data_IF_232501430235
#
_entry.id   IF_232501430235
#
_cell.length_a   1.000
_cell.length_b   1.000
_cell.length_c   1.000
_cell.angle_alpha   90.00
_cell.angle_beta   90.00
_cell.angle_gamma   90.00
#
_symmetry.space_group_name_H-M   'P 1'
#
loop_
_entity.id
_entity.type
_entity.pdbx_description
1 polymer ?
#
# COMPACT_ATOMS: atom_id res chain seq x y z
N UNK A 1 -9.16 25.23 -48.37
CA UNK A 1 -8.83 24.03 -47.66
C UNK A 1 -7.75 23.95 -47.01
N UNK A 2 -6.56 24.37 -47.08
CA UNK A 2 -5.42 24.21 -46.98
C UNK A 2 -5.25 24.65 -45.59
N UNK A 3 -5.74 26.23 -45.27
CA UNK A 3 -5.66 26.51 -43.90
C UNK A 3 -6.56 25.56 -42.98
N UNK A 4 -7.78 24.87 -43.42
CA UNK A 4 -8.71 23.97 -42.44
C UNK A 4 -7.79 22.77 -41.54
N UNK A 5 -6.93 22.33 -42.47
CA UNK A 5 -6.27 21.09 -42.38
C UNK A 5 -5.40 21.23 -41.19
N UNK A 6 -4.39 22.11 -41.11
CA UNK A 6 -3.38 22.81 -40.26
C UNK A 6 -3.91 23.12 -38.59
N UNK A 7 -5.09 23.46 -38.91
CA UNK A 7 -6.46 24.21 -37.77
C UNK A 7 -6.20 22.94 -37.13
N UNK A 8 -6.72 21.47 -37.75
CA UNK A 8 -7.30 20.64 -37.03
C UNK A 8 -6.02 19.62 -36.36
N UNK A 9 -5.27 19.47 -37.29
CA UNK A 9 -3.78 18.77 -36.81
C UNK A 9 -3.41 19.80 -35.80
N UNK A 10 -3.20 20.89 -35.51
CA UNK A 10 -3.05 21.14 -34.05
C UNK A 10 -3.69 21.37 -32.81
N UNK A 11 -5.45 21.48 -33.45
CA UNK A 11 -6.19 21.37 -32.67
C UNK A 11 -6.48 19.51 -31.41
N UNK A 12 -6.38 18.48 -32.53
CA UNK A 12 -5.95 17.12 -32.29
C UNK A 12 -4.88 16.95 -31.17
N UNK A 13 -3.83 17.67 -31.56
CA UNK A 13 -2.18 18.15 -30.58
C UNK A 13 -2.03 17.97 -29.28
N UNK A 14 -3.52 19.79 -29.29
CA UNK A 14 -3.65 20.20 -27.54
C UNK A 14 -4.83 19.31 -26.95
N UNK A 15 -5.92 18.73 -28.08
CA UNK A 15 -6.82 17.38 -27.05
C UNK A 15 -5.79 16.33 -26.33
N UNK A 16 -5.17 16.15 -27.64
CA UNK A 16 -4.39 14.64 -27.33
C UNK A 16 -3.61 14.93 -25.86
N UNK A 17 -2.99 16.06 -25.45
CA UNK A 17 -1.95 16.69 -24.28
C UNK A 17 -2.85 16.35 -22.86
N UNK A 18 -4.20 17.08 -23.18
CA UNK A 18 -4.72 17.36 -21.94
C UNK A 18 -5.32 16.07 -21.46
N UNK A 19 -5.57 14.65 -22.07
CA UNK A 19 -5.65 13.86 -21.72
C UNK A 19 -5.00 12.60 -21.05
N UNK A 20 -3.61 12.94 -20.65
CA UNK A 20 -2.74 12.37 -20.08
C UNK A 20 -2.64 12.30 -18.71
N UNK A 21 -3.16 13.59 -17.93
CA UNK A 21 -2.98 13.68 -16.48
C UNK A 21 -4.32 12.68 -15.56
N UNK A 22 -5.13 11.92 -15.83
CA UNK A 22 -5.67 11.24 -14.82
C UNK A 22 -4.92 9.64 -14.61
N UNK A 23 -4.45 9.76 -13.85
CA UNK A 23 -3.50 8.84 -13.07
C UNK A 23 -4.74 8.33 -12.31
N UNK A 24 -5.30 7.93 -12.51
CA UNK A 24 -6.22 6.79 -12.23
C UNK A 24 -5.67 5.75 -10.99
N UNK A 25 -6.10 5.66 -10.01
CA UNK A 25 -5.81 4.66 -9.01
C UNK A 25 -5.09 3.33 -9.00
N UNK A 26 -4.03 3.34 -8.58
CA UNK A 26 -3.26 1.98 -9.14
C UNK A 26 -2.89 1.32 -7.64
N UNK A 27 -3.73 0.04 -8.31
CA UNK A 27 -3.69 -1.32 -6.78
C UNK A 27 -2.23 -1.50 -7.01
N UNK A 28 -1.37 -1.64 -6.07
CA UNK A 28 -0.68 -2.30 -5.49
C UNK A 28 0.14 -3.24 -4.79
N UNK A 29 -1.24 -3.82 -4.92
CA UNK A 29 -0.99 -5.21 -3.60
C UNK A 29 -0.14 -6.51 -4.71
N UNK A 30 0.43 -7.15 -3.31
CA UNK A 30 1.27 -8.09 -3.69
C UNK A 30 0.82 -9.00 -2.66
N UNK A 31 0.29 -10.51 -3.84
CA UNK A 31 -0.19 -11.79 -3.49
C UNK A 31 0.57 -12.50 -3.15
N UNK A 32 0.83 -13.05 -1.46
CA UNK A 32 1.26 -13.59 -0.67
C UNK A 32 1.38 -15.57 -1.31
N UNK A 33 0.48 -15.71 -2.19
CA UNK A 33 0.15 -17.18 -2.95
C UNK A 33 0.16 -18.69 -1.77
N UNK A 34 -0.69 -18.09 -0.79
CA UNK A 34 -0.70 -19.28 0.16
C UNK A 34 -2.21 -19.33 0.51
N UNK A 35 -2.90 -19.99 -1.21
CA UNK A 35 -4.07 -20.23 -0.92
C UNK A 35 -4.11 -22.13 -0.55
N UNK A 36 -5.09 -22.45 -0.02
CA UNK A 36 -5.76 -24.09 0.00
C UNK A 36 -5.88 -24.37 -1.11
N UNK A 37 -5.26 -24.95 -1.77
CA UNK A 37 -5.28 -25.73 -2.83
C UNK A 37 -6.72 -26.60 -3.67
N UNK A 38 -7.59 -26.97 -2.25
CA UNK A 38 -8.43 -28.39 -2.59
C UNK A 38 -9.67 -27.73 -3.12
N UNK A 39 -10.02 -25.95 -3.05
CA UNK A 39 -11.25 -25.64 -2.74
C UNK A 39 -12.06 -25.51 -4.04
N UNK A 40 -11.47 -26.26 -5.14
CA UNK A 40 -11.87 -26.04 -6.64
C UNK A 40 -11.88 -24.76 -7.47
N UNK A 41 -11.33 -24.88 -8.54
CA UNK A 41 -10.97 -23.63 -9.84
C UNK A 41 -12.26 -23.04 -9.92
N UNK A 42 -11.95 -22.10 -9.31
CA UNK A 42 -13.02 -20.62 -10.28
C UNK A 42 -12.37 -19.43 -9.58
N UNK A 43 -12.44 -18.35 -11.13
CA UNK A 43 -11.63 -17.48 -11.18
C UNK A 43 -13.20 -16.23 -10.12
N UNK A 44 -12.52 -15.67 -9.11
CA UNK A 44 -13.74 -15.41 -8.90
C UNK A 44 -14.15 -15.30 -7.02
N UNK A 45 -13.25 -16.67 -6.41
CA UNK A 45 -13.93 -17.00 -5.22
C UNK A 45 -12.36 -16.49 -3.89
N UNK A 46 -12.51 -14.89 -3.96
CA UNK A 46 -11.41 -14.44 -3.54
C UNK A 46 -11.06 -13.54 -4.94
N UNK A 47 -9.94 -12.57 -5.28
CA UNK A 47 -9.03 -12.80 -5.84
C UNK A 47 -7.61 -13.85 -5.78
N UNK A 48 -7.92 -14.41 -5.00
CA UNK A 48 -7.49 -15.51 -4.45
C UNK A 48 -6.46 -15.78 -3.52
N UNK A 49 -6.83 -15.76 -1.94
CA UNK A 49 -5.82 -15.58 -0.94
C UNK A 49 -6.62 -16.36 0.34
N UNK A 50 -7.16 -17.41 0.20
CA UNK A 50 -7.43 -17.96 1.77
C UNK A 50 -5.95 -18.37 1.93
N UNK A 51 -5.28 -17.08 3.02
CA UNK A 51 -4.39 -18.02 3.95
C UNK A 51 -4.70 -19.23 4.61
N UNK A 52 -3.78 -20.36 4.44
CA UNK A 52 -3.88 -21.08 5.65
C UNK A 52 -4.24 -21.06 6.72
N UNK A 53 -5.23 -21.09 7.65
CA UNK A 53 -5.84 -21.12 9.07
C UNK A 53 -6.56 -19.38 9.28
N UNK A 54 -7.07 -18.53 7.64
CA UNK A 54 -7.83 -17.68 8.09
C UNK A 54 -9.39 -17.96 8.09
N UNK A 55 -9.93 -16.98 8.97
CA UNK A 55 -11.41 -17.21 9.04
C UNK A 55 -11.90 -17.03 7.80
N UNK A 56 -12.94 -17.92 7.14
CA UNK A 56 -13.52 -17.94 5.75
C UNK A 56 -14.38 -16.64 6.02
N UNK A 57 -13.83 -15.72 4.54
CA UNK A 57 -15.38 -14.73 5.16
C UNK A 57 -14.72 -13.34 4.40
N UNK A 58 -15.88 -12.58 3.62
CA UNK A 58 -15.02 -11.23 3.00
C UNK A 58 -14.83 -10.35 4.46
N UNK A 59 -15.21 -10.73 5.22
CA UNK A 59 -15.36 -9.31 6.57
C UNK A 59 -13.87 -9.35 7.40
N UNK A 60 -12.90 -10.23 7.17
CA UNK A 60 -11.36 -10.49 7.14
C UNK A 60 -10.60 -9.84 5.96
N UNK A 61 -11.24 -10.39 4.88
CA UNK A 61 -10.74 -10.23 3.82
C UNK A 61 -9.95 -8.45 3.71
N UNK A 62 -8.57 -8.72 3.47
CA UNK A 62 -7.94 -6.75 2.81
C UNK A 62 -8.13 -7.36 1.44
N UNK A 63 -8.56 -6.04 0.60
CA UNK A 63 -8.93 -6.24 -0.83
C UNK A 63 -7.64 -5.90 -1.49
N UNK A 64 -7.55 -4.18 -1.31
CA UNK A 64 -6.25 -3.84 -1.81
C UNK A 64 -5.50 -2.47 -0.85
N UNK A 65 -4.55 -2.48 -1.47
CA UNK A 65 -3.77 -1.19 -1.64
C UNK A 65 -3.98 -0.49 -2.94
N UNK A 66 -4.37 0.72 -2.53
CA UNK A 66 -4.31 1.95 -3.93
C UNK A 66 -3.81 3.37 -3.66
N UNK A 67 -2.81 3.10 -4.31
CA UNK A 67 -2.02 4.68 -4.64
C UNK A 67 -2.49 5.08 -5.34
N UNK A 68 -2.93 6.61 -5.03
CA UNK A 68 -3.69 7.64 -5.67
C UNK A 68 -3.10 8.98 -6.23
N UNK A 69 -3.72 8.73 -7.43
CA UNK A 69 -2.62 9.51 -8.43
C UNK A 69 -1.58 9.66 -8.63
N UNK A 70 -0.74 11.07 -8.29
CA UNK A 70 0.81 11.31 -8.04
C UNK A 70 1.32 11.58 -7.35
N UNK A 71 0.22 11.71 -5.95
CA UNK A 71 0.81 12.08 -4.72
C UNK A 71 1.17 10.78 -4.03
N UNK A 72 1.37 11.13 -2.49
CA UNK A 72 1.75 10.56 -1.51
C UNK A 72 0.38 9.64 -0.78
N UNK A 73 -0.47 9.95 -1.79
CA UNK A 73 -1.99 9.54 -0.92
C UNK A 73 -2.35 7.67 -1.23
N UNK A 74 -2.88 7.15 -0.37
CA UNK A 74 -3.03 5.53 -0.41
C UNK A 74 -4.41 5.42 0.31
N UNK A 75 -4.86 4.67 -0.31
CA UNK A 75 -6.36 4.10 0.08
C UNK A 75 -6.19 2.40 0.18
N UNK A 76 -6.90 2.00 1.21
CA UNK A 76 -6.40 0.93 2.18
C UNK A 76 -7.79 0.00 1.95
N UNK A 77 -8.02 -0.67 1.46
CA UNK A 77 -9.71 -1.27 1.41
C UNK A 77 -9.74 -2.72 1.43
N UNK A 78 -10.81 -2.97 2.19
CA UNK A 78 -11.00 -4.81 2.45
C UNK A 78 -12.26 -4.83 3.13
N UNK A 79 -12.99 -5.78 3.58
CA UNK A 79 -14.07 -6.03 4.47
C UNK A 79 -13.88 -5.87 6.05
N UNK A 80 -12.65 -6.21 6.63
CA UNK A 80 -12.47 -5.44 7.99
C UNK A 80 -12.45 -4.45 8.05
N UNK A 81 -13.62 -4.26 9.01
CA UNK A 81 -14.35 -3.16 9.86
C UNK A 81 -12.79 -2.51 10.66
N UNK A 82 -12.02 -1.24 9.99
CA UNK A 82 -10.66 -0.50 10.83
C UNK A 82 -11.18 0.03 11.45
N UNK A 83 -12.17 0.33 11.71
CA UNK A 83 -12.91 1.18 12.69
C UNK A 83 -13.01 0.49 13.89
N UNK A 84 -13.60 -0.24 14.35
CA UNK A 84 -14.51 -0.65 14.89
C UNK A 84 -14.06 -2.32 15.46
N UNK A 85 -12.93 -2.70 14.22
CA UNK A 85 -12.15 -4.15 14.64
C UNK A 85 -13.74 -5.23 14.20
N UNK A 86 -13.38 -6.50 14.12
CA UNK A 86 -13.99 -7.65 13.81
C UNK A 86 -14.31 -8.53 14.85
N UNK A 87 -15.46 -9.52 15.23
CA UNK A 87 -15.29 -10.45 16.33
C UNK A 87 -15.43 -11.35 15.79
N UNK A 88 -14.89 -12.17 16.41
CA UNK A 88 -14.64 -13.92 16.20
C UNK A 88 -14.61 -14.80 17.46
N UNK A 89 -15.33 -15.82 17.72
CA UNK A 89 -16.08 -16.87 19.23
C UNK A 89 -15.99 -15.98 20.02
N UNK A 90 -16.41 -14.69 20.23
CA UNK A 90 -16.09 -13.50 21.35
C UNK A 90 -15.16 -13.11 21.54
N UNK A 91 -13.98 -12.70 21.23
CA UNK A 91 -13.37 -11.96 21.04
C UNK A 91 -13.32 -10.85 19.98
N UNK A 92 -13.10 -9.61 20.30
CA UNK A 92 -13.11 -8.16 19.08
C UNK A 92 -11.70 -8.17 18.94
N UNK A 93 -10.71 -8.29 17.43
CA UNK A 93 -9.82 -8.03 17.03
C UNK A 93 -9.69 -6.51 16.63
N UNK A 94 -8.95 -6.08 16.94
CA UNK A 94 -9.12 -4.14 16.32
C UNK A 94 -7.85 -4.14 15.46
N UNK A 95 -8.07 -2.96 14.73
CA UNK A 95 -6.90 -2.94 13.57
C UNK A 95 -5.40 -2.43 14.51
N UNK A 96 -4.41 -2.99 13.04
CA UNK A 96 -3.28 -2.50 13.67
C UNK A 96 -2.13 -1.93 13.12
N UNK A 97 -1.27 -1.90 13.02
CA UNK A 97 -0.43 -0.88 12.20
C UNK A 97 -0.01 -1.16 10.86
N UNK A 98 0.29 0.17 10.10
CA UNK A 98 0.90 0.24 8.57
C UNK A 98 2.27 0.48 8.76
N UNK A 99 2.94 -0.61 8.16
CA UNK A 99 4.79 -0.70 8.20
C UNK A 99 4.95 -0.32 6.73
N UNK A 100 6.03 0.79 6.27
CA UNK A 100 6.17 0.85 5.30
C UNK A 100 7.99 1.22 5.11
N UNK A 101 8.76 0.44 4.08
CA UNK A 101 10.24 0.03 3.83
C UNK A 101 10.51 0.82 2.65
N UNK A 102 11.34 2.07 2.53
CA UNK A 102 12.02 2.70 1.57
C UNK A 102 13.41 3.17 1.84
N UNK A 103 14.08 3.05 0.73
CA UNK A 103 14.08 1.77 -0.14
C UNK A 103 14.37 0.69 0.34
N UNK A 104 14.16 -0.64 -0.45
CA UNK A 104 14.81 -1.98 0.19
C UNK A 104 12.96 -2.99 0.46
N UNK A 105 13.66 -4.24 0.41
CA UNK A 105 12.57 -5.32 0.69
C UNK A 105 12.61 -5.84 2.27
N UNK A 106 11.34 -5.51 2.82
CA UNK A 106 11.28 -5.91 4.16
C UNK A 106 11.42 -7.30 4.53
N UNK A 107 11.47 -7.43 5.72
CA UNK A 107 11.14 -9.26 6.10
C UNK A 107 9.56 -9.29 6.48
N UNK A 108 9.31 -10.16 5.73
CA UNK A 108 7.84 -10.36 6.13
C UNK A 108 7.50 -11.81 5.32
N UNK A 109 6.32 -12.79 5.25
CA UNK A 109 6.24 -13.96 5.13
C UNK A 109 6.79 -14.80 5.77
N UNK A 110 6.74 -15.70 5.64
CA UNK A 110 7.77 -16.86 5.49
C UNK A 110 9.31 -17.00 5.62
N UNK A 111 10.02 -15.86 5.43
CA UNK A 111 10.76 -16.09 4.77
C UNK A 111 11.29 -14.56 5.81
N UNK A 112 10.40 -14.01 6.98
CA UNK A 112 10.57 -13.27 8.03
C UNK A 112 11.98 -14.65 9.07
N UNK A 113 13.19 -13.91 9.31
CA UNK A 113 14.21 -14.47 9.96
C UNK A 113 12.87 -14.98 11.57
N UNK A 114 12.85 -16.31 12.08
CA UNK A 114 12.83 -16.95 12.97
C UNK A 114 13.59 -16.28 14.45
N UNK A 115 13.02 -15.22 15.21
CA UNK A 115 14.47 -14.23 16.03
C UNK A 115 13.58 -14.60 17.37
N UNK A 116 14.78 -15.29 18.04
CA UNK A 116 14.30 -15.40 19.69
C UNK A 116 13.50 -14.51 20.40
N UNK A 117 12.41 -15.30 20.52
CA UNK A 117 11.52 -14.10 21.08
C UNK A 117 11.48 -13.56 23.26
N UNK A 118 11.78 -12.65 22.94
CA UNK A 118 12.41 -11.65 24.38
C UNK A 118 10.80 -11.90 25.58
N UNK A 119 10.71 -12.98 26.24
CA UNK A 119 9.30 -13.13 27.09
C UNK A 119 7.72 -12.76 26.66
N UNK A 120 7.48 -14.08 26.56
CA UNK A 120 5.58 -14.42 26.47
C UNK A 120 5.47 -15.19 26.14
N UNK A 121 4.32 -16.17 26.70
CA UNK A 121 3.24 -16.67 26.46
C UNK A 121 2.55 -16.11 25.13
N UNK A 122 2.20 -17.47 24.33
CA UNK A 122 1.65 -16.88 22.90
C UNK A 122 0.65 -15.16 22.75
N UNK A 123 1.06 -14.63 21.89
CA UNK A 123 0.18 -13.31 21.36
C UNK A 123 0.75 -12.28 22.33
N UNK A 124 1.88 -12.14 23.15
CA UNK A 124 2.27 -10.87 24.05
C UNK A 124 4.01 -10.85 23.84
N UNK A 125 4.62 -11.36 22.80
CA UNK A 125 5.96 -11.57 22.37
C UNK A 125 6.44 -10.51 22.42
N UNK A 126 7.59 -9.93 22.69
CA UNK A 126 8.09 -8.25 22.27
C UNK A 126 9.32 -8.53 21.65
N UNK A 127 9.69 -8.11 20.64
CA UNK A 127 10.72 -8.41 19.75
C UNK A 127 11.66 -6.87 19.29
N UNK A 128 12.70 -6.34 19.58
CA UNK A 128 13.42 -5.60 19.40
C UNK A 128 13.94 -6.03 17.71
N UNK A 129 13.28 -5.32 16.66
CA UNK A 129 13.95 -5.49 15.36
C UNK A 129 12.54 -4.15 14.50
N UNK A 130 13.36 -4.07 13.38
CA UNK A 130 12.21 -3.25 12.32
C UNK A 130 11.95 -4.49 11.14
N UNK A 131 12.67 -5.71 10.93
CA UNK A 131 12.18 -6.17 9.68
C UNK A 131 12.60 -5.78 8.62
N UNK A 132 13.40 -4.69 8.81
CA UNK A 132 13.29 -3.99 7.55
C UNK A 132 12.84 -2.81 7.11
N UNK A 133 11.83 -2.44 7.83
CA UNK A 133 10.76 -1.30 7.91
C UNK A 133 11.56 0.24 8.52
N UNK A 134 10.98 0.91 7.57
CA UNK A 134 11.46 2.19 8.05
C UNK A 134 10.15 3.07 8.43
N UNK A 135 8.85 2.84 8.69
CA UNK A 135 8.11 4.10 9.09
C UNK A 135 7.22 2.75 9.85
N UNK A 136 6.27 3.14 10.97
CA UNK A 136 5.30 2.69 10.46
C UNK A 136 3.90 4.05 11.12
N UNK A 137 2.86 3.73 10.26
CA UNK A 137 1.52 4.63 10.56
C UNK A 137 0.54 4.21 11.62
N UNK A 138 0.30 5.17 12.50
CA UNK A 138 -0.68 4.49 13.71
C UNK A 138 -1.61 6.05 13.10
N UNK A 139 -3.22 5.71 13.68
CA UNK A 139 -4.17 6.52 13.09
C UNK A 139 -5.08 6.40 14.46
N UNK A 140 -5.80 7.06 14.18
CA UNK A 140 -6.90 7.39 15.56
C UNK A 140 -7.69 7.82 14.69
N UNK A 141 -9.04 7.61 15.05
CA UNK A 141 -10.38 8.03 14.45
C UNK A 141 -10.84 9.05 15.57
N UNK A 142 -10.90 10.22 14.70
CA UNK A 142 -11.74 11.42 15.63
C UNK A 142 -13.03 11.42 15.10
N UNK A 143 -13.58 11.05 14.40
CA UNK A 143 -15.15 10.90 14.10
C UNK A 143 -15.24 9.56 13.25
N UNK A 144 -16.68 9.76 12.52
CA UNK A 144 -17.29 8.31 12.11
C UNK A 144 -16.52 8.44 10.75
N UNK A 145 -16.26 9.48 10.09
CA UNK A 145 -15.84 9.43 8.27
C UNK A 145 -14.09 9.51 8.30
N UNK A 146 -13.44 9.70 9.57
CA UNK A 146 -11.98 10.07 9.92
C UNK A 146 -11.13 10.58 10.74
N UNK A 147 -10.16 10.40 10.80
CA UNK A 147 -9.37 11.09 11.84
C UNK A 147 -7.86 11.39 11.86
N UNK A 148 -6.67 11.40 12.44
CA UNK A 148 -5.59 11.81 12.24
C UNK A 148 -4.62 10.91 11.90
N UNK A 149 -3.52 10.76 11.49
CA UNK A 149 -2.57 9.86 11.39
C UNK A 149 -1.09 10.44 12.19
N UNK A 150 -0.14 9.15 12.48
CA UNK A 150 1.12 9.77 12.44
C UNK A 150 1.89 9.03 11.97
N UNK A 151 3.44 9.58 10.86
CA UNK A 151 4.07 8.40 10.76
C UNK A 151 5.49 8.55 11.94
N UNK A 152 5.63 7.75 11.90
CA UNK A 152 6.53 7.13 12.94
C UNK A 152 7.96 6.55 12.47
N UNK A 153 9.17 7.30 12.49
CA UNK A 153 10.47 6.69 11.51
C UNK A 153 10.75 5.80 13.10
N UNK A 154 11.11 4.48 12.31
CA UNK A 154 11.83 3.20 13.48
C UNK A 154 13.01 2.96 12.34
N UNK A 155 14.00 2.04 13.65
CA UNK A 155 14.93 1.51 13.49
C UNK A 155 14.99 0.08 14.27
N UNK A 156 16.14 -0.35 13.94
CA UNK A 156 16.68 -1.84 14.48
C UNK A 156 16.05 -2.13 15.73
N UNK A 157 15.96 -0.81 16.83
CA UNK A 157 15.70 -1.02 17.94
C UNK A 157 14.25 -1.54 18.22
N UNK A 158 13.69 -0.96 17.48
CA UNK A 158 11.86 -0.76 17.14
C UNK A 158 11.85 -2.10 18.28
N UNK A 159 10.59 -1.69 19.12
CA UNK A 159 10.13 -2.57 19.95
C UNK A 159 8.89 -2.90 19.23
N UNK A 160 8.49 -4.35 18.88
CA UNK A 160 7.31 -5.02 17.90
C UNK A 160 7.19 -5.88 19.03
N UNK A 161 5.28 -6.09 18.90
CA UNK A 161 4.53 -7.20 19.71
C UNK A 161 4.33 -7.63 18.56
N UNK A 162 3.99 -9.40 18.67
CA UNK A 162 2.66 -10.18 18.21
C UNK A 162 1.48 -9.97 18.20
N UNK A 163 0.69 -10.14 17.29
CA UNK A 163 -0.22 -9.58 17.44
C UNK A 163 -1.51 -11.00 17.61
N UNK A 164 -0.95 -12.21 17.26
CA UNK A 164 -1.46 -13.54 16.95
C UNK A 164 -1.72 -14.02 18.37
N UNK A 165 -3.37 -14.28 18.65
CA UNK A 165 -3.70 -15.13 19.94
C UNK A 165 -3.91 -16.53 19.23
N UNK A 166 -3.77 -16.81 18.09
CA UNK A 166 -3.87 -18.28 17.69
C UNK A 166 -2.23 -18.64 18.16
N UNK A 167 -2.23 -20.03 18.17
CA UNK A 167 -0.63 -20.83 18.68
C UNK A 167 0.14 -20.39 17.53
N UNK A 168 1.31 -20.57 18.01
CA UNK A 168 2.24 -19.48 17.47
C UNK A 168 2.50 -20.00 16.24
N UNK A 169 2.74 -21.78 16.07
CA UNK A 169 2.47 -22.55 14.80
C UNK A 169 2.09 -22.49 13.59
N UNK A 170 0.61 -21.97 13.74
CA UNK A 170 -0.25 -21.67 12.58
C UNK A 170 -0.02 -20.25 11.80
N UNK A 171 0.62 -19.18 12.42
CA UNK A 171 0.86 -17.97 11.70
C UNK A 171 2.00 -17.27 11.39
N UNK A 172 2.79 -18.34 11.40
CA UNK A 172 4.15 -17.94 11.66
C UNK A 172 4.23 -16.88 9.96
N UNK A 173 3.87 -17.38 8.83
CA UNK A 173 3.89 -17.03 7.48
C UNK A 173 3.62 -15.47 7.76
N UNK A 174 2.16 -15.26 8.83
CA UNK A 174 1.78 -13.74 8.52
C UNK A 174 2.58 -12.50 9.38
N UNK A 175 3.77 -13.06 9.69
CA UNK A 175 4.29 -12.08 10.72
C UNK A 175 3.82 -11.06 11.15
N UNK A 176 2.77 -11.18 12.30
CA UNK A 176 1.51 -9.97 12.33
C UNK A 176 2.47 -8.81 13.89
N UNK A 177 2.81 -7.96 13.21
CA UNK A 177 3.47 -7.55 14.26
C UNK A 177 2.35 -5.80 14.51
N UNK A 178 2.70 -5.59 15.56
CA UNK A 178 2.38 -4.36 15.92
C UNK A 178 3.51 -3.55 17.01
N UNK A 179 3.69 -2.25 16.47
CA UNK A 179 4.38 -1.45 17.06
C UNK A 179 3.77 -0.70 18.05
N UNK A 180 4.57 -1.04 19.68
CA UNK A 180 4.27 -0.63 21.06
C UNK A 180 4.93 0.57 21.59
N UNK A 181 5.87 1.08 20.86
CA UNK A 181 6.65 2.09 22.22
C UNK A 181 6.31 3.57 21.09
N UNK A 182 6.61 4.72 21.37
CA UNK A 182 6.91 5.95 21.00
C UNK A 182 8.06 6.39 22.19
N UNK A 183 8.52 6.23 23.18
CA UNK A 183 9.28 6.74 24.18
C UNK A 183 10.83 6.26 24.67
N UNK A 184 11.03 5.14 24.23
CA UNK A 184 12.49 4.39 24.70
C UNK A 184 13.23 4.27 23.28
N UNK A 185 12.70 3.85 22.29
CA UNK A 185 13.25 3.17 20.96
C UNK A 185 13.80 4.22 20.24
N UNK A 186 14.09 5.52 19.86
CA UNK A 186 15.12 6.35 19.09
C UNK A 186 13.59 6.76 18.21
N UNK A 187 12.76 6.52 18.06
CA UNK A 187 11.45 6.76 17.22
C UNK A 187 10.68 8.25 17.44
N UNK A 188 10.87 8.77 16.27
CA UNK A 188 10.46 10.14 15.75
C UNK A 188 9.60 10.36 14.68
N UNK A 189 8.60 10.89 15.57
CA UNK A 189 7.46 11.58 14.24
C UNK A 189 7.80 12.34 13.18
N UNK A 190 7.80 11.78 11.85
CA UNK A 190 8.25 11.71 10.57
C UNK A 190 7.16 12.69 9.94
N UNK A 191 6.25 12.25 10.52
CA UNK A 191 5.33 13.10 9.21
C UNK A 191 3.32 13.00 10.13
N UNK A 192 2.98 14.14 9.98
CA UNK A 192 1.28 13.65 10.68
C UNK A 192 0.52 14.41 9.70
N UNK A 193 -0.76 13.65 9.31
CA UNK A 193 -1.74 13.95 8.12
C UNK A 193 -3.38 13.42 9.27
N UNK A 194 -4.29 13.50 7.90
CA UNK A 194 -5.22 13.20 8.12
C UNK A 194 -5.42 12.08 7.32
N UNK A 195 -6.69 10.99 7.97
CA UNK A 195 -7.13 10.11 6.76
C UNK A 195 -8.78 10.17 6.66
N UNK A 196 -9.53 10.24 5.51
CA UNK A 196 -10.95 10.06 5.74
C UNK A 196 -11.21 8.31 5.53
N UNK A 197 -12.51 8.11 6.18
CA UNK A 197 -13.17 6.78 6.23
C UNK A 197 -14.58 6.72 5.78
N UNK A 198 -14.84 5.45 5.09
CA UNK A 198 -16.02 5.40 4.35
C UNK A 198 -16.15 4.18 4.63
N UNK A 199 -17.26 3.57 4.82
CA UNK A 199 -18.06 2.32 4.55
C UNK A 199 -19.50 2.07 3.47
N UNK A 200 -18.88 1.59 2.46
CA UNK A 200 -20.17 1.02 1.96
C UNK A 200 -20.42 -0.59 1.43
N UNK A 201 -21.51 -0.97 1.89
CA UNK A 201 -22.05 -2.09 1.72
C UNK A 201 -20.92 -3.40 2.50
N UNK A 202 -20.36 -2.86 3.35
CA UNK A 202 -19.64 -3.80 4.29
C UNK A 202 -18.39 -3.91 3.82
N UNK A 203 -18.00 -2.71 2.52
CA UNK A 203 -16.33 -2.98 2.59
C UNK A 203 -15.83 -1.26 2.44
N UNK A 204 -15.04 -1.47 3.67
CA UNK A 204 -14.36 -0.22 4.82
C UNK A 204 -13.45 -0.12 3.76
N UNK A 205 -12.89 1.39 3.49
CA UNK A 205 -12.36 2.17 2.85
C UNK A 205 -11.47 3.15 3.59
N UNK A 206 -9.81 3.09 3.93
CA UNK A 206 -9.15 4.54 4.66
C UNK A 206 -8.43 4.99 3.41
N UNK A 207 -8.39 6.20 3.24
CA UNK A 207 -7.52 7.26 2.58
C UNK A 207 -6.89 7.76 3.77
N UNK A 208 -6.08 7.44 3.09
CA UNK A 208 -4.25 8.73 3.98
C UNK A 208 -3.71 9.77 3.19
N UNK A 209 -4.22 10.66 3.06
CA UNK A 209 -3.33 11.77 2.50
C UNK A 209 -2.21 12.22 2.76
N UNK A 210 -1.42 12.62 1.86
CA UNK A 210 -0.05 12.98 1.97
C UNK A 210 1.13 11.72 3.38
N UNK A 211 0.78 10.62 2.86
CA UNK A 211 1.70 10.29 4.32
C UNK A 211 2.97 10.06 4.24
N UNK A 212 3.99 10.33 3.79
CA UNK A 212 5.45 10.43 4.05
C UNK A 212 6.08 11.56 3.54
N UNK A 213 4.99 12.87 3.79
CA UNK A 213 5.48 13.95 2.55
C UNK A 213 5.82 13.47 1.18
N UNK A 214 5.31 14.58 -0.09
CA UNK A 214 5.52 14.17 -1.06
C UNK A 214 7.00 13.18 -1.71
N UNK A 215 8.34 13.97 -1.06
CA UNK A 215 9.29 13.95 -1.47
C UNK A 215 9.95 12.19 -1.85
N UNK A 216 9.70 11.33 0.29
CA UNK A 216 10.10 10.24 0.35
C UNK A 216 9.03 9.54 -0.90
N UNK A 217 8.12 9.33 -1.15
CA UNK A 217 7.05 8.63 -1.30
C UNK A 217 7.15 8.95 -3.49
N UNK A 218 7.59 10.31 -3.61
CA UNK A 218 8.17 10.59 -4.98
C UNK A 218 9.51 9.94 -5.10
N UNK A 219 10.25 9.86 -4.65
CA UNK A 219 11.31 9.30 -5.25
C UNK A 219 11.68 8.12 -4.52
N UNK A 220 11.18 7.63 -4.09
CA UNK A 220 11.32 6.17 -3.84
C UNK A 220 11.67 5.18 -4.39
N UNK A 221 12.82 4.82 -5.17
CA UNK A 221 12.75 3.54 -5.74
C UNK A 221 11.49 2.18 -5.92
N UNK A 222 11.73 1.70 -4.75
CA UNK A 222 10.66 0.66 -4.03
C UNK A 222 9.87 1.30 -2.97
N UNK A 223 8.73 0.91 -2.85
CA UNK A 223 7.94 1.28 -1.91
C UNK A 223 7.04 0.12 -1.10
N UNK A 224 7.80 -1.13 -0.69
CA UNK A 224 6.67 -1.44 0.26
C UNK A 224 5.97 -1.20 1.63
N UNK A 225 4.44 -1.81 1.63
CA UNK A 225 3.60 -1.32 2.67
C UNK A 225 2.77 -2.73 2.91
N UNK A 226 3.17 -2.73 4.36
CA UNK A 226 2.56 -3.57 5.38
C UNK A 226 1.39 -3.37 6.03
N UNK A 227 0.17 -4.06 5.82
CA UNK A 227 -1.03 -3.47 7.01
C UNK A 227 -1.14 -5.07 8.13
N UNK A 228 -0.97 -5.00 9.42
CA UNK A 228 -1.16 -6.19 10.41
C UNK A 228 -2.58 -5.05 11.24
N UNK A 229 -2.98 -6.55 11.35
CA UNK A 229 -4.60 -6.13 12.58
C UNK A 229 -4.45 -7.26 13.42
N UNK A 230 -5.14 -7.27 14.71
CA UNK A 230 -4.69 -7.86 16.54
C UNK A 230 -4.64 -9.59 15.78
N UNK A 231 -5.52 -10.05 15.47
CA UNK A 231 -5.28 -11.54 15.17
C UNK A 231 -4.55 -11.84 14.13
N UNK A 232 -3.72 -11.08 13.51
CA UNK A 232 -2.42 -11.90 12.73
C UNK A 232 -3.00 -12.72 11.31
N UNK A 233 -4.41 -12.41 11.00
CA UNK A 233 -4.83 -13.53 10.14
C UNK A 233 -4.94 -13.08 9.08
N UNK A 234 -4.62 -12.06 8.50
CA UNK A 234 -4.22 -11.75 7.00
C UNK A 234 -3.41 -10.53 7.02
N UNK A 235 -2.11 -10.51 6.01
CA UNK A 235 -1.15 -10.03 5.47
C UNK A 235 -1.28 -9.36 4.30
N UNK A 236 -1.51 -7.59 4.37
CA UNK A 236 -2.18 -7.10 2.67
C UNK A 236 -0.60 -6.39 2.61
N UNK A 237 -0.22 -7.09 2.09
CA UNK A 237 1.58 -6.46 0.87
C UNK A 237 0.95 -5.75 0.32
N UNK A 238 1.64 -4.42 -0.01
CA UNK A 238 1.52 -3.70 -1.17
C UNK A 238 2.98 -3.33 -1.39
N UNK A 239 3.49 -3.19 -2.94
CA UNK A 239 4.67 -2.87 -3.69
C UNK A 239 4.28 -2.13 -5.23
N UNK A 240 5.03 -0.37 -4.80
CA UNK A 240 5.01 0.01 -5.53
C UNK A 240 6.45 0.26 -6.13
N UNK A 241 7.11 0.51 -7.31
CA UNK A 241 8.26 0.46 -8.51
C UNK A 241 7.90 2.13 -8.66
N UNK A 242 9.03 3.32 -7.78
CA UNK A 242 8.87 4.17 -8.06
C UNK A 242 7.86 4.60 -9.76
N UNK A 243 6.87 5.25 -9.59
CA UNK A 243 6.44 5.56 -10.74
C UNK A 243 6.53 6.08 -11.91
N UNK A 244 6.51 5.19 -13.05
CA UNK A 244 7.41 5.46 -14.40
C UNK A 244 7.97 6.33 -14.37
N UNK A 245 9.70 6.96 -14.26
CA UNK A 245 9.74 8.32 -14.37
C UNK A 245 9.31 8.81 -15.64
N UNK A 246 8.28 10.27 -15.52
CA UNK A 246 7.86 10.40 -16.38
C UNK A 246 8.56 10.24 -17.80
N UNK A 247 7.92 10.03 -18.80
CA UNK A 247 8.96 9.59 -20.02
C UNK A 247 9.58 10.61 -20.19
N UNK A 248 10.72 10.79 -20.43
CA UNK A 248 11.80 11.90 -20.04
C UNK A 248 11.51 12.58 -21.23
N UNK A 249 11.63 14.37 -20.88
CA UNK A 249 11.20 14.96 -21.78
C UNK A 249 12.41 14.90 -23.14
N UNK A 250 13.07 14.29 -23.44
CA UNK A 250 13.82 13.64 -24.53
C UNK A 250 13.14 12.49 -25.33
N UNK A 251 11.93 11.84 -24.92
CA UNK A 251 10.95 10.75 -25.29
C UNK A 251 9.83 12.04 -25.73
N UNK A 252 9.24 12.59 -25.51
CA UNK A 252 8.43 13.95 -26.28
C UNK A 252 9.49 14.89 -27.22
N UNK A 253 11.05 14.98 -26.87
CA UNK A 253 11.41 15.94 -27.84
C UNK A 253 11.94 14.94 -28.83
N UNK A 254 12.01 13.98 -29.01
CA UNK A 254 11.88 12.98 -30.04
C UNK A 254 10.65 12.87 -30.74
N UNK A 255 9.53 12.28 -29.91
CA UNK A 255 8.47 12.73 -31.24
C UNK A 255 8.10 13.49 -31.58
N UNK A 256 8.51 14.54 -31.04
CA UNK A 256 8.07 15.97 -32.13
C UNK A 256 9.23 16.65 -32.67
N UNK A 257 10.58 15.98 -32.45
CA UNK A 257 11.63 16.64 -33.74
C UNK A 257 11.20 15.16 -34.95
N UNK A 258 10.95 14.10 -34.71
CA UNK A 258 10.23 13.41 -35.83
C UNK A 258 9.62 13.45 -36.50
N UNK A 259 8.50 14.37 -35.77
CA UNK A 259 7.10 15.01 -36.55
C UNK A 259 7.71 16.01 -37.32
N UNK A 260 8.95 17.10 -37.12
CA UNK A 260 9.22 18.48 -37.34
C UNK A 260 10.22 17.69 -38.76
N UNK A 261 10.46 16.68 -38.53
CA UNK A 261 11.79 15.86 -39.70
C UNK A 261 10.53 15.64 -41.10
N UNK A 262 9.60 14.81 -40.64
CA UNK A 262 8.73 14.63 -41.57
C UNK A 262 7.94 16.06 -42.08
N UNK A 263 7.48 16.77 -41.70
CA UNK A 263 7.16 18.48 -42.06
C UNK A 263 8.08 18.67 -42.63
N UNK A 264 9.52 18.73 -42.64
CA UNK A 264 10.76 19.57 -43.37
C UNK A 264 10.50 18.83 -44.98
N UNK A 265 10.52 17.34 -45.05
CA UNK A 265 10.76 16.42 -45.89
C UNK A 265 9.70 17.25 -47.01
N UNK A 266 8.32 17.72 -46.63
CA UNK A 266 7.10 18.24 -47.30
C UNK A 266 7.38 19.49 -47.93
N UNK A 267 8.83 20.50 -47.40
CA UNK A 267 8.80 21.70 -48.55
C UNK A 267 10.27 21.58 -49.30
N UNK A 268 10.79 20.48 -49.17
CA UNK A 268 11.77 20.47 -50.13
C UNK A 268 11.63 20.00 -51.62
N UNK A 269 10.49 19.91 -52.23
CA UNK A 269 10.02 19.90 -53.31
C UNK A 269 9.36 20.66 -53.67
N UNK A 270 10.59 22.12 -54.36
CA UNK A 270 10.45 22.98 -54.85
C UNK A 270 12.26 22.62 -55.63
#
# INVERSE_FOLDING_TARGET
>A
MRKLVVLTGILCLVFGMAAVNQVSAIDVTVFDNLGAISDGTGIGYEKGETEPHTVPGAVWDLQSFNKLGTGADLSLKGGYDIKDGQSYSGTRYYSGNLFIATPGTPWFGAASPDLDYVGGTSGNAQITNNFGYNYVVQWEFTSATGGNYKVISIDENAILKKTSYLTPETFLDTNPWRYVSDATDGAVVYNTGTFTFSENSGIYELVLTNLLGLDEFKFATSIWLYYTYQCGNDIMAGHTFGSHAPLPPSALLLGTGLLGLVGLRRFRKI
#
